data_IF_665913838260
#
_entry.id   IF_665913838260
#
_cell.length_a   1.000
_cell.length_b   1.000
_cell.length_c   1.000
_cell.angle_alpha   90.00
_cell.angle_beta   90.00
_cell.angle_gamma   90.00
#
_symmetry.space_group_name_H-M   'P 1'
#
loop_
_entity.id
_entity.type
_entity.pdbx_description
1 polymer ?
#
# COMPACT_ATOMS: atom_id res chain seq x y z
N UNK A 1 15.50 -15.87 -2.86
CA UNK A 1 14.81 -15.42 -4.10
C UNK A 1 15.04 -15.34 -5.38
N UNK A 2 15.25 -16.73 -5.51
CA UNK A 2 14.98 -17.54 -7.11
C UNK A 2 13.28 -17.73 -6.62
N UNK A 3 12.91 -18.33 -5.90
CA UNK A 3 11.26 -18.42 -5.96
C UNK A 3 10.16 -16.93 -5.89
N UNK A 4 10.85 -15.73 -4.95
CA UNK A 4 9.91 -14.76 -5.48
C UNK A 4 10.22 -14.15 -7.26
N UNK A 5 11.24 -14.35 -7.59
CA UNK A 5 11.05 -14.22 -9.11
C UNK A 5 10.16 -14.58 -9.63
N UNK A 6 10.04 -16.32 -9.83
CA UNK A 6 9.12 -17.10 -10.33
C UNK A 6 7.69 -16.77 -9.89
N UNK A 7 7.47 -16.45 -8.70
CA UNK A 7 6.15 -16.33 -8.22
C UNK A 7 5.45 -14.68 -8.84
N UNK A 8 6.48 -13.66 -8.68
CA UNK A 8 5.86 -12.44 -9.66
C UNK A 8 6.11 -12.66 -10.88
N UNK A 9 6.97 -13.17 -12.41
CA UNK A 9 6.74 -13.65 -13.23
C UNK A 9 5.60 -14.32 -13.13
N UNK A 10 4.93 -15.15 -12.82
CA UNK A 10 3.80 -16.00 -13.22
C UNK A 10 2.64 -15.23 -13.01
N UNK A 11 2.44 -14.15 -11.82
CA UNK A 11 1.38 -13.06 -11.51
C UNK A 11 1.23 -11.97 -13.35
N UNK A 12 2.63 -11.89 -13.09
CA UNK A 12 2.57 -10.65 -14.19
C UNK A 12 2.22 -11.44 -15.77
N UNK A 13 2.81 -12.41 -16.01
CA UNK A 13 2.48 -13.40 -16.82
C UNK A 13 0.89 -13.49 -16.94
N UNK A 14 0.15 -13.75 -15.70
CA UNK A 14 -1.21 -13.78 -15.98
C UNK A 14 -1.43 -12.57 -16.04
N UNK A 15 -1.52 -11.43 -15.91
CA UNK A 15 -2.35 -10.43 -15.95
C UNK A 15 -1.81 -9.89 -17.35
N UNK A 16 -0.60 -10.18 -18.14
CA UNK A 16 -0.47 -10.06 -19.18
C UNK A 16 -1.27 -10.28 -20.31
N UNK A 17 -1.87 -11.53 -20.49
CA UNK A 17 -3.31 -12.21 -21.09
C UNK A 17 -4.62 -11.22 -21.20
N UNK A 18 -4.48 -10.24 -20.16
CA UNK A 18 -5.80 -9.78 -19.81
C UNK A 18 -5.53 -7.85 -20.41
N UNK A 19 -5.75 -7.38 -21.16
CA UNK A 19 -5.17 -6.17 -21.07
C UNK A 19 -6.30 -4.87 -20.93
N UNK A 20 -7.47 -5.42 -20.57
CA UNK A 20 -8.53 -4.80 -19.62
C UNK A 20 -8.37 -3.97 -18.02
N UNK A 21 -6.88 -5.00 -17.83
CA UNK A 21 -6.51 -4.97 -16.33
C UNK A 21 -5.62 -3.43 -16.28
N UNK A 22 -4.39 -3.61 -17.43
CA UNK A 22 -3.66 -2.93 -17.30
C UNK A 22 -4.49 -1.21 -17.79
N UNK A 23 -5.69 -1.21 -18.88
CA UNK A 23 -6.26 -0.03 -19.16
C UNK A 23 -6.99 0.65 -17.61
N UNK A 24 -7.45 -0.76 -16.69
CA UNK A 24 -7.88 -0.25 -15.38
C UNK A 24 -6.95 0.32 -14.35
N UNK A 25 -6.09 -0.27 -14.36
CA UNK A 25 -5.09 -0.02 -13.58
C UNK A 25 -4.13 1.87 -14.17
N UNK A 26 -4.35 1.97 -15.16
CA UNK A 26 -4.09 2.96 -15.60
C UNK A 26 -4.83 4.68 -15.44
N UNK A 27 -6.65 4.17 -15.34
CA UNK A 27 -7.89 5.08 -15.80
C UNK A 27 -8.48 5.08 -14.43
N UNK A 28 -8.18 4.12 -13.21
CA UNK A 28 -9.05 3.77 -11.76
C UNK A 28 -8.22 4.99 -11.07
N UNK A 29 -7.32 5.04 -11.18
CA UNK A 29 -6.16 6.17 -10.33
C UNK A 29 -6.36 7.59 -10.40
N UNK A 30 -6.84 7.43 -11.77
CA UNK A 30 -7.30 8.72 -11.81
C UNK A 30 -8.50 9.16 -11.73
N UNK A 31 -9.44 8.80 -11.73
CA UNK A 31 -11.45 8.40 -11.21
C UNK A 31 -11.12 8.91 -9.87
N UNK A 32 -10.27 8.07 -9.03
CA UNK A 32 -10.43 7.75 -7.23
C UNK A 32 -9.43 9.26 -6.80
N UNK A 33 -8.74 9.83 -7.72
CA UNK A 33 -8.16 11.02 -7.14
C UNK A 33 -8.04 12.39 -7.47
N UNK A 34 -8.95 12.51 -8.72
CA UNK A 34 -9.05 13.60 -9.72
C UNK A 34 -9.51 14.60 -8.60
N UNK A 35 -10.79 14.04 -8.50
CA UNK A 35 -12.03 14.86 -7.20
C UNK A 35 -10.93 15.63 -6.33
N UNK A 36 -10.69 15.12 -5.05
CA UNK A 36 -9.16 15.72 -4.47
C UNK A 36 -8.15 16.67 -5.00
N UNK A 37 -7.95 16.46 -5.76
CA UNK A 37 -6.46 17.32 -6.57
C UNK A 37 -7.38 17.84 -7.57
N UNK A 38 -8.17 18.29 -8.07
CA UNK A 38 -9.34 19.65 -8.81
C UNK A 38 -9.56 20.18 -7.87
N UNK A 39 -10.44 19.98 -6.91
CA UNK A 39 -11.46 20.48 -5.44
C UNK A 39 -10.37 21.92 -4.99
N UNK A 40 -8.32 21.15 -4.63
CA UNK A 40 -8.02 22.18 -4.17
C UNK A 40 -7.18 22.78 -5.35
N UNK A 41 -7.32 22.85 -6.15
CA UNK A 41 -6.77 23.59 -7.54
C UNK A 41 -7.83 24.97 -8.05
N UNK A 42 -9.31 24.52 -7.23
CA UNK A 42 -9.96 25.15 -7.49
C UNK A 42 -10.21 26.45 -6.35
N UNK A 43 -10.01 26.25 -5.19
CA UNK A 43 -9.93 26.85 -3.96
C UNK A 43 -8.62 27.58 -3.53
N UNK A 44 -7.46 26.71 -3.87
CA UNK A 44 -6.06 27.11 -3.01
C UNK A 44 -4.75 27.39 -4.20
N UNK A 45 -3.72 27.43 -3.57
CA UNK A 45 -2.63 27.44 -4.45
C UNK A 45 -1.71 25.96 -5.07
N UNK A 46 -1.06 26.44 -6.08
CA UNK A 46 -0.77 25.28 -6.57
C UNK A 46 0.37 24.19 -5.94
N UNK A 47 0.28 24.52 -4.67
CA UNK A 47 1.71 23.82 -4.01
C UNK A 47 0.24 23.08 -2.98
N UNK A 48 -0.72 23.23 -2.40
CA UNK A 48 -1.62 22.55 -2.16
C UNK A 48 -2.60 21.36 -2.71
N UNK A 49 -2.53 21.51 -4.15
CA UNK A 49 -2.81 20.70 -5.20
C UNK A 49 -1.65 19.37 -5.29
N UNK A 50 -0.72 19.89 -5.06
CA UNK A 50 0.59 18.64 -5.53
C UNK A 50 0.64 18.15 -3.88
N UNK A 51 0.33 18.68 -2.65
CA UNK A 51 0.32 17.85 -1.33
C UNK A 51 -0.72 16.89 -1.48
N UNK A 52 -1.76 16.95 -1.95
CA UNK A 52 -3.08 16.65 -1.81
C UNK A 52 -2.98 15.49 -3.04
N UNK A 53 -2.18 15.49 -4.32
CA UNK A 53 -1.78 14.96 -4.90
C UNK A 53 -0.87 13.49 -4.80
N UNK A 54 -0.02 14.01 -3.81
CA UNK A 54 0.96 12.55 -3.34
C UNK A 54 0.62 11.84 -2.22
N UNK A 55 -0.42 12.90 -1.16
CA UNK A 55 -0.86 12.17 -0.11
C UNK A 55 -2.27 11.11 -0.50
N UNK A 56 -2.75 11.51 -1.81
CA UNK A 56 -3.90 10.72 -2.01
C UNK A 56 -3.52 9.24 -2.96
N UNK A 57 -2.28 10.06 -3.63
CA UNK A 57 -1.42 8.47 -4.51
C UNK A 57 -0.84 7.33 -3.48
N UNK A 58 0.00 8.37 -2.54
CA UNK A 58 0.23 7.01 -1.42
C UNK A 58 -0.74 6.52 -0.75
N UNK A 59 -1.53 7.05 -0.51
CA UNK A 59 -3.26 6.49 -0.24
C UNK A 59 -3.59 5.22 -0.95
N UNK A 60 -3.54 5.47 -2.22
CA UNK A 60 -4.17 4.52 -3.12
C UNK A 60 -3.25 3.53 -3.23
N UNK A 61 -1.71 4.05 -2.80
CA UNK A 61 -1.13 2.33 -3.27
C UNK A 61 -0.81 1.99 -1.73
N UNK A 62 -1.26 2.21 -0.70
CA UNK A 62 -1.69 1.47 0.27
C UNK A 62 -3.01 0.39 0.00
N UNK A 63 -4.47 1.40 -0.58
CA UNK A 63 -5.52 0.25 -0.59
C UNK A 63 -4.97 -0.74 -1.66
N UNK A 64 -4.09 -1.10 -2.82
CA UNK A 64 -3.71 -1.90 -3.78
C UNK A 64 -2.55 -3.06 -3.01
N UNK A 65 -2.10 -2.45 -2.29
CA UNK A 65 -1.11 -3.26 -1.20
C UNK A 65 -1.86 -4.34 -0.56
N UNK A 66 -3.09 -3.49 -0.11
CA UNK A 66 -4.06 -4.27 1.12
C UNK A 66 -4.57 -5.59 0.38
N UNK A 67 -5.55 -5.03 -1.00
CA UNK A 67 -5.73 -6.07 -1.78
C UNK A 67 -4.48 -7.05 -2.36
N UNK A 68 -3.57 -6.94 -2.72
CA UNK A 68 -2.88 -7.68 -3.53
C UNK A 68 -1.83 -8.35 -2.33
N UNK A 69 -1.86 -7.63 -0.90
CA UNK A 69 -0.87 -8.73 -0.30
C UNK A 69 -1.89 -9.08 1.04
N UNK A 70 -2.44 -7.74 1.42
CA UNK A 70 -3.35 -8.09 2.58
C UNK A 70 -4.07 -9.16 2.14
N UNK A 71 -5.25 -9.52 1.40
CA UNK A 71 -5.77 -10.58 1.00
C UNK A 71 -5.37 -11.64 -0.08
N UNK A 72 -4.22 -11.22 -0.56
CA UNK A 72 -3.29 -12.57 -1.22
C UNK A 72 -4.07 -13.85 -0.32
N UNK A 73 -4.09 -14.13 0.41
CA UNK A 73 -4.60 -15.52 0.90
C UNK A 73 -5.93 -15.37 1.08
N UNK A 74 -6.87 -14.73 0.89
CA UNK A 74 -8.11 -14.85 0.55
C UNK A 74 -8.28 -14.78 -0.80
N UNK A 75 -7.50 -14.32 -2.03
CA UNK A 75 -7.80 -14.37 -3.40
C UNK A 75 -7.60 -16.48 -3.71
N UNK A 76 -6.37 -16.66 -3.04
CA UNK A 76 -6.05 -18.27 -3.19
C UNK A 76 -6.65 -19.36 -2.45
N UNK A 77 -7.61 -18.58 -1.38
CA UNK A 77 -8.48 -19.56 -0.84
C UNK A 77 -9.93 -19.57 -1.70
N UNK A 78 -10.38 -18.77 -2.66
CA UNK A 78 -11.57 -18.84 -3.19
C UNK A 78 -11.25 -19.57 -5.31
N UNK A 79 -10.25 -19.32 -4.83
CA UNK A 79 -9.59 -19.90 -6.39
C UNK A 79 -8.98 -21.28 -6.07
N UNK A 80 -9.76 -21.70 -4.71
CA UNK A 80 -9.06 -23.05 -4.32
C UNK A 80 -7.37 -23.46 -4.07
N UNK A 81 -6.70 -22.58 -4.24
CA UNK A 81 -5.21 -23.02 -4.61
C UNK A 81 -4.23 -22.68 -3.30
N UNK A 82 -4.55 -22.33 -2.25
CA UNK A 82 -4.53 -21.58 -0.91
C UNK A 82 -3.42 -23.45 -0.39
N UNK A 83 -3.97 -24.45 -0.54
CA UNK A 83 -4.08 -25.17 0.19
C UNK A 83 -2.75 -25.97 -0.92
N UNK A 84 -2.51 -25.66 -1.68
CA UNK A 84 -1.42 -26.23 -2.87
C UNK A 84 -0.07 -25.18 -2.47
N UNK A 85 -0.48 -24.44 -2.01
CA UNK A 85 0.76 -23.22 -1.52
C UNK A 85 1.48 -23.30 -0.12
N UNK A 86 0.00 -23.76 0.65
CA UNK A 86 0.43 -24.31 2.26
C UNK A 86 1.62 -26.28 1.68
N UNK A 87 1.20 -27.00 1.48
CA UNK A 87 1.88 -27.70 0.92
C UNK A 87 3.19 -27.59 -0.26
N UNK A 88 3.27 -26.19 -0.56
CA UNK A 88 4.38 -26.13 -1.46
C UNK A 88 5.72 -26.16 -0.34
N UNK A 89 6.79 -26.18 -1.02
CA UNK A 89 8.16 -26.10 -0.02
C UNK A 89 8.48 -24.25 0.11
N UNK A 90 7.23 -23.55 -0.64
CA UNK A 90 7.30 -21.97 -0.61
C UNK A 90 7.05 -21.94 1.06
N UNK A 91 7.63 -20.70 1.74
CA UNK A 91 6.97 -19.89 2.70
C UNK A 91 6.21 -19.39 2.55
N UNK A 92 5.21 -19.09 3.41
CA UNK A 92 3.88 -18.11 3.09
C UNK A 92 4.58 -17.09 3.39
N UNK A 93 5.79 -16.01 3.44
CA UNK A 93 6.45 -15.10 4.25
C UNK A 93 6.63 -15.21 2.50
N UNK A 94 7.46 -15.34 1.96
CA UNK A 94 8.57 -15.48 0.49
C UNK A 94 6.71 -15.17 -0.22
N UNK A 95 5.77 -16.08 -0.52
CA UNK A 95 4.66 -15.59 -1.12
C UNK A 95 4.39 -14.32 -0.69
N UNK A 96 3.86 -13.98 0.20
CA UNK A 96 3.57 -12.53 0.91
C UNK A 96 4.45 -11.43 -0.07
N UNK A 97 6.34 -11.84 -0.01
CA UNK A 97 7.15 -10.62 -0.18
C UNK A 97 6.51 -10.95 -1.81
N UNK A 98 6.60 -11.51 -2.35
CA UNK A 98 6.25 -11.97 -3.90
C UNK A 98 5.24 -11.14 -4.52
N UNK A 99 4.45 -11.19 -3.61
CA UNK A 99 2.71 -10.42 -4.17
C UNK A 99 3.16 -9.25 -3.73
N UNK A 100 4.41 -8.78 -2.95
CA UNK A 100 4.32 -7.09 -2.36
C UNK A 100 5.44 -6.54 -3.54
N UNK A 101 6.22 -7.45 -4.36
CA UNK A 101 7.13 -6.93 -5.34
C UNK A 101 6.04 -6.63 -6.94
N UNK A 102 5.45 -7.52 -6.79
CA UNK A 102 4.22 -7.31 -8.00
C UNK A 102 3.34 -6.12 -7.58
N UNK A 103 2.60 -6.22 -6.89
CA UNK A 103 1.66 -4.90 -6.18
C UNK A 103 2.66 -3.40 -6.38
N UNK A 104 3.87 -3.93 -6.06
CA UNK A 104 4.74 -2.63 -6.60
C UNK A 104 5.29 -1.93 -7.80
N UNK A 105 5.41 -3.06 -8.50
CA UNK A 105 5.14 -2.92 -9.88
C UNK A 105 4.24 -2.44 -10.82
N UNK A 106 3.25 -2.82 -10.41
CA UNK A 106 1.74 -2.27 -11.06
C UNK A 106 1.68 -1.17 -10.36
N UNK A 107 1.76 -0.90 -9.13
CA UNK A 107 1.88 1.07 -8.80
C UNK A 107 2.88 1.55 -9.49
N UNK A 108 4.30 1.19 -10.02
CA UNK A 108 4.96 2.02 -10.52
C UNK A 108 4.34 2.45 -11.76
N UNK A 109 3.27 1.58 -12.45
CA UNK A 109 2.72 1.75 -13.52
C UNK A 109 1.54 2.48 -13.72
N UNK A 110 0.39 2.47 -12.89
CA UNK A 110 -0.38 3.45 -12.10
C UNK A 110 0.22 4.74 -12.07
N UNK A 111 1.57 5.08 -11.00
CA UNK A 111 1.72 6.52 -10.90
C UNK A 111 2.37 6.86 -12.25
N UNK A 112 2.96 6.26 -13.10
CA UNK A 112 3.33 7.02 -14.01
C UNK A 112 2.57 7.70 -15.13
N UNK A 113 1.15 6.83 -14.98
CA UNK A 113 0.17 7.36 -15.99
C UNK A 113 -0.68 8.36 -14.83
N UNK A 114 -0.78 8.39 -13.99
CA UNK A 114 -1.06 9.47 -13.15
C UNK A 114 -0.83 10.44 -13.05
N UNK A 115 0.48 11.00 -13.15
CA UNK A 115 1.47 11.89 -13.27
C UNK A 115 1.27 11.95 -14.59
N UNK A 116 1.82 11.79 -15.44
CA UNK A 116 1.55 12.12 -16.99
C UNK A 116 0.07 12.68 -17.03
N UNK A 117 -1.20 12.40 -16.42
CA UNK A 117 -2.60 12.76 -16.69
C UNK A 117 -2.48 13.98 -15.71
N UNK A 118 -2.01 14.21 -14.60
CA UNK A 118 -1.79 15.68 -14.36
C UNK A 118 -1.37 16.55 -14.36
N UNK A 119 0.47 16.31 -15.13
CA UNK A 119 0.75 17.11 -15.73
C UNK A 119 0.17 17.79 -16.92
N UNK A 120 -0.84 16.84 -18.17
CA UNK A 120 -1.51 17.50 -19.24
C UNK A 120 -2.68 18.53 -18.66
N UNK A 121 -3.31 17.96 -17.11
CA UNK A 121 -4.16 18.59 -16.52
C UNK A 121 -3.29 20.56 -15.96
N UNK A 122 -1.91 20.53 -15.95
CA UNK A 122 -1.46 21.53 -16.10
C UNK A 122 -1.05 21.53 -14.27
N UNK A 123 -0.70 20.57 -13.77
CA UNK A 123 -0.32 20.51 -12.21
C UNK A 123 1.11 20.15 -12.41
N UNK A 124 1.64 21.06 -12.16
CA UNK A 124 3.41 20.79 -11.83
C UNK A 124 3.51 19.79 -10.83
N UNK A 125 4.60 18.98 -11.07
CA UNK A 125 5.25 18.56 -9.60
C UNK A 125 6.57 18.63 -9.47
N UNK A 126 6.84 19.55 -8.31
CA UNK A 126 7.99 19.66 -8.25
C UNK A 126 8.65 18.80 -7.52
N UNK A 127 10.11 18.49 -7.50
CA UNK A 127 10.91 17.32 -7.10
C UNK A 127 10.71 16.21 -7.05
N UNK A 128 10.47 15.82 -8.69
CA UNK A 128 9.83 14.63 -9.59
C UNK A 128 10.76 13.15 -8.86
N UNK A 129 11.97 13.71 -9.16
CA UNK A 129 13.42 12.44 -8.71
C UNK A 129 13.47 12.22 -7.34
N UNK A 130 12.78 12.96 -6.36
CA UNK A 130 13.21 12.72 -4.96
C UNK A 130 11.62 11.90 -4.72
N UNK A 131 10.88 12.24 -5.02
CA UNK A 131 9.44 11.39 -5.58
C UNK A 131 9.29 10.27 -5.77
N UNK A 132 9.69 9.91 -6.73
CA UNK A 132 10.24 8.87 -7.19
C UNK A 132 10.95 7.90 -6.12
N UNK A 133 11.92 8.37 -5.99
CA UNK A 133 12.60 7.37 -4.84
C UNK A 133 12.02 6.96 -3.85
N UNK A 134 10.63 7.94 -3.77
CA UNK A 134 10.15 8.09 -2.49
C UNK A 134 8.95 6.85 -2.87
N UNK A 135 8.47 6.62 -3.60
CA UNK A 135 7.52 5.80 -4.04
C UNK A 135 8.35 4.48 -4.09
N UNK A 136 9.02 4.30 -4.58
CA UNK A 136 10.22 3.09 -4.69
C UNK A 136 10.19 2.68 -2.95
N UNK A 137 10.57 3.26 -2.32
CA UNK A 137 10.85 3.32 -0.68
C UNK A 137 9.66 2.76 0.29
N UNK A 138 8.13 3.79 -0.45
CA UNK A 138 7.34 3.42 0.09
C UNK A 138 6.26 1.93 0.09
N UNK A 139 6.56 1.47 -1.26
CA UNK A 139 6.41 0.18 -1.44
C UNK A 139 7.01 -1.16 -0.70
N UNK A 140 8.17 -0.41 0.20
CA UNK A 140 8.73 -1.76 0.82
C UNK A 140 7.73 -1.48 2.34
N UNK A 141 7.81 -0.39 2.65
CA UNK A 141 7.14 0.18 3.87
C UNK A 141 5.76 -0.42 3.95
N UNK A 142 4.86 -0.32 2.86
CA UNK A 142 3.54 -0.48 2.81
C UNK A 142 3.03 -1.85 2.47
N UNK A 143 4.58 -2.91 1.60
CA UNK A 143 4.63 -4.05 1.99
C UNK A 143 4.67 -5.03 3.73
N UNK A 144 5.02 -3.98 4.15
CA UNK A 144 6.14 -4.70 5.97
C UNK A 144 4.24 -4.10 6.78
N UNK A 145 3.79 -3.19 6.50
CA UNK A 145 2.43 -2.99 7.15
C UNK A 145 1.01 -4.11 6.67
N UNK A 146 1.27 -4.23 5.26
CA UNK A 146 0.40 -5.15 4.62
C UNK A 146 0.54 -6.45 4.72
N UNK A 147 1.82 -7.32 5.88
CA UNK A 147 1.97 -8.09 6.22
C UNK A 147 1.33 -8.56 7.16
N UNK A 148 1.24 -7.07 8.36
CA UNK A 148 0.83 -7.81 9.45
C UNK A 148 -0.80 -7.98 9.03
N UNK A 149 -1.56 -6.95 8.07
CA UNK A 149 -2.99 -7.18 7.80
C UNK A 149 -3.28 -8.65 7.49
N UNK A 150 -2.23 -9.50 6.02
CA UNK A 150 -2.53 -10.48 5.80
C UNK A 150 -2.29 -11.47 6.99
N UNK A 151 -1.71 -11.49 8.09
CA UNK A 151 -1.57 -12.41 9.01
C UNK A 151 -2.89 -12.33 9.65
N UNK A 152 -3.76 -11.29 9.94
CA UNK A 152 -4.90 -11.20 10.60
C UNK A 152 -5.92 -11.62 9.48
N UNK A 153 -5.84 -10.93 8.54
CA UNK A 153 -6.98 -11.91 7.34
C UNK A 153 -7.18 -13.08 7.51
N UNK A 154 -5.81 -13.94 7.50
CA UNK A 154 -5.36 -15.37 7.89
C UNK A 154 -5.77 -15.77 8.91
N UNK A 155 -5.45 -15.12 9.79
CA UNK A 155 -6.90 -15.64 11.09
C UNK A 155 -7.98 -15.36 11.43
N UNK A 156 -8.60 -14.16 11.03
CA UNK A 156 -9.52 -13.64 11.30
C UNK A 156 -10.88 -13.54 10.19
N UNK A 157 -10.80 -15.10 9.04
CA UNK A 157 -11.12 -15.21 7.69
C UNK A 157 -12.18 -14.33 7.29
N UNK A 158 -12.91 -13.26 8.02
CA UNK A 158 -14.08 -12.28 7.41
C UNK A 158 -13.54 -10.98 7.54
N UNK A 159 -12.58 -10.65 7.82
CA UNK A 159 -11.78 -9.63 8.21
C UNK A 159 -11.67 -8.68 6.59
N UNK A 160 -12.42 -9.36 5.28
CA UNK A 160 -11.98 -8.90 4.03
C UNK A 160 -13.38 -8.38 3.91
N UNK A 161 -14.53 -8.54 4.57
CA UNK A 161 -15.27 -7.74 4.71
C UNK A 161 -15.72 -6.30 5.33
N UNK A 162 -14.53 -6.08 5.73
CA UNK A 162 -14.43 -4.44 6.27
C UNK A 162 -13.01 -3.70 6.12
N UNK A 163 -12.55 -4.51 4.91
CA UNK A 163 -11.28 -4.30 4.43
C UNK A 163 -11.10 -2.41 3.98
N UNK A 164 -12.49 -2.47 2.73
CA UNK A 164 -12.61 -0.98 2.45
C UNK A 164 -12.61 0.26 3.46
N UNK A 165 -13.43 -0.56 4.42
CA UNK A 165 -14.01 0.70 5.73
C UNK A 165 -12.31 1.09 6.19
N UNK A 166 -11.39 -0.02 6.68
CA UNK A 166 -10.25 0.42 7.16
C UNK A 166 -9.02 0.99 6.64
N UNK A 167 -9.44 0.85 4.85
CA UNK A 167 -8.64 1.41 4.04
C UNK A 167 -9.28 2.85 4.21
N UNK A 168 -9.96 3.77 4.05
CA UNK A 168 -10.82 4.70 3.88
C UNK A 168 -10.15 5.36 5.43
N UNK A 169 -10.61 4.85 6.62
CA UNK A 169 -9.96 4.95 8.10
C UNK A 169 -8.33 5.45 7.94
N UNK A 170 -7.75 4.65 7.44
CA UNK A 170 -6.00 4.50 6.99
C UNK A 170 -5.96 6.14 6.30
N UNK A 171 -6.81 6.39 5.63
CA UNK A 171 -6.84 7.40 4.37
C UNK A 171 -6.72 8.76 5.00
N UNK A 172 -7.57 8.81 5.87
CA UNK A 172 -8.39 9.97 6.78
C UNK A 172 -7.33 10.66 7.59
N UNK A 173 -6.94 8.91 8.64
CA UNK A 173 -5.92 9.09 9.60
C UNK A 173 -4.41 9.30 9.32
N UNK A 174 -4.10 8.78 8.55
CA UNK A 174 -2.83 9.18 7.83
C UNK A 174 -2.93 11.04 6.94
N UNK A 175 -3.49 11.39 7.00
CA UNK A 175 -3.30 12.66 6.57
C UNK A 175 -3.40 12.49 4.91
N UNK A 176 -4.25 11.85 3.96
CA UNK A 176 -4.16 11.96 2.75
C UNK A 176 -4.86 13.35 2.20
N UNK A 177 -5.44 14.04 2.44
CA UNK A 177 -6.23 15.17 2.05
C UNK A 177 -5.32 16.45 2.95
N UNK A 178 -5.65 16.28 4.26
CA UNK A 178 -5.64 17.52 5.62
C UNK A 178 -3.90 17.09 6.09
N UNK A 179 -3.57 18.16 6.37
CA UNK A 179 -2.34 18.28 7.25
C UNK A 179 -2.52 17.23 8.65
N UNK A 180 -1.66 16.53 9.45
CA UNK A 180 -2.25 16.03 10.41
C UNK A 180 -1.95 17.13 12.02
N UNK A 181 -0.56 17.88 11.24
CA UNK A 181 -0.14 19.00 12.17
C UNK A 181 -1.92 19.85 12.52
N UNK A 182 -3.00 19.50 11.64
CA UNK A 182 -4.20 20.34 11.93
C UNK A 182 -4.88 19.62 12.90
N UNK A 183 -4.84 18.10 13.18
CA UNK A 183 -5.62 17.10 13.90
C UNK A 183 -5.42 17.85 15.42
N UNK A 184 -6.94 17.08 16.39
CA UNK A 184 -6.79 17.33 17.98
C UNK A 184 -5.71 16.17 18.04
N UNK A 185 -5.29 16.27 19.23
CA UNK A 185 -4.45 15.80 19.86
C UNK A 185 -4.21 14.14 20.16
N UNK A 186 -5.45 13.68 20.39
CA UNK A 186 -6.04 12.18 20.40
C UNK A 186 -6.18 11.72 18.93
N UNK A 187 -6.57 12.49 17.79
CA UNK A 187 -6.86 12.00 16.66
C UNK A 187 -5.13 12.01 15.82
N UNK A 188 -3.85 12.96 16.57
CA UNK A 188 -2.41 12.64 16.01
C UNK A 188 -2.17 11.65 16.59
N UNK A 189 -2.35 10.72 18.00
CA UNK A 189 -1.98 9.61 18.58
C UNK A 189 -2.27 8.67 17.63
N UNK A 190 -3.33 8.36 16.92
CA UNK A 190 -3.70 7.29 15.89
C UNK A 190 -2.94 7.10 14.65
N UNK A 191 -2.72 8.51 13.79
CA UNK A 191 -1.67 9.02 13.34
C UNK A 191 -0.32 8.16 13.26
N UNK A 192 0.26 8.68 14.46
CA UNK A 192 1.72 8.21 14.48
C UNK A 192 2.29 6.80 14.83
N UNK A 193 0.53 6.17 14.55
CA UNK A 193 1.06 4.11 14.52
C UNK A 193 0.69 4.08 12.94
N UNK A 194 0.47 5.02 12.00
CA UNK A 194 -0.17 4.66 11.03
C UNK A 194 1.48 4.78 9.94
N UNK A 195 2.05 3.58 9.05
CA UNK A 195 3.31 4.11 8.80
C UNK A 195 3.10 5.40 7.44
N UNK A 196 1.86 4.93 6.73
CA UNK A 196 1.89 6.03 5.50
C UNK A 196 1.41 7.21 6.14
N UNK A 197 1.34 7.68 7.14
CA UNK A 197 1.44 9.24 7.71
C UNK A 197 2.54 9.83 7.65
N UNK A 198 3.63 9.40 7.93
CA UNK A 198 5.49 9.46 7.72
C UNK A 198 5.63 9.32 6.21
N UNK A 199 5.18 8.60 5.42
CA UNK A 199 5.74 8.48 3.99
C UNK A 199 4.33 10.04 3.32
N UNK A 200 3.10 10.18 3.78
CA UNK A 200 2.60 11.35 3.24
C UNK A 200 3.58 12.50 3.48
N UNK A 201 3.70 12.70 4.62
CA UNK A 201 4.62 13.40 5.33
C UNK A 201 5.99 13.94 4.88
N UNK A 202 7.06 12.85 4.56
CA UNK A 202 7.89 13.23 3.92
C UNK A 202 7.82 13.34 2.43
N UNK A 203 6.64 13.35 1.58
CA UNK A 203 6.06 13.46 -0.03
C UNK A 203 5.78 15.05 0.48
N UNK A 204 4.84 15.68 1.02
CA UNK A 204 4.83 16.91 1.30
C UNK A 204 6.27 17.28 1.64
N UNK A 205 7.01 17.46 2.23
CA UNK A 205 8.68 17.88 3.05
C UNK A 205 9.13 17.84 1.42
N UNK A 206 9.20 16.76 0.50
CA UNK A 206 10.12 16.58 -0.88
C UNK A 206 9.17 18.08 -1.44
N UNK A 207 7.93 17.69 -1.57
CA UNK A 207 7.58 18.60 -2.62
C UNK A 207 7.79 20.12 -2.47
N UNK A 208 7.58 20.68 -0.67
CA UNK A 208 7.90 21.71 -0.63
C UNK A 208 9.15 22.45 -0.36
N UNK A 209 10.28 21.32 -0.79
CA UNK A 209 11.77 21.59 -0.65
C UNK A 209 12.56 21.85 0.48
N UNK A 210 11.81 21.12 1.57
CA UNK A 210 12.04 21.27 2.44
C UNK A 210 12.53 19.54 3.09
N UNK A 211 13.88 19.44 3.01
CA UNK A 211 14.18 18.30 3.49
C UNK A 211 14.82 17.84 4.79
N UNK A 212 15.22 18.92 5.21
CA UNK A 212 15.66 18.89 6.88
C UNK A 212 14.91 18.26 7.82
N UNK A 213 13.57 17.88 8.05
CA UNK A 213 12.68 17.45 8.41
C UNK A 213 12.28 15.85 8.25
N UNK A 214 13.03 15.82 7.34
CA UNK A 214 12.43 14.30 6.51
C UNK A 214 13.36 13.20 7.93
N UNK A 215 14.53 13.91 8.03
CA UNK A 215 15.46 12.16 8.77
C UNK A 215 14.53 12.08 9.86
N UNK A 216 14.04 12.59 10.77
CA UNK A 216 13.04 12.62 11.93
C UNK A 216 12.02 11.21 11.94
N UNK A 217 11.36 11.81 10.47
CA UNK A 217 9.99 11.20 10.12
C UNK A 217 10.44 9.88 9.71
N UNK A 218 11.32 9.44 8.68
CA UNK A 218 12.40 8.26 8.62
C UNK A 218 12.50 7.26 9.13
N UNK A 219 13.12 8.19 10.59
CA UNK A 219 13.96 7.10 11.41
C UNK A 219 12.51 6.58 12.34
N UNK A 220 11.36 7.29 12.46
CA UNK A 220 10.37 6.98 13.20
C UNK A 220 9.50 5.82 12.35
N UNK A 221 9.52 5.86 11.04
CA UNK A 221 8.79 5.42 9.69
C UNK A 221 9.57 4.09 10.15
N UNK A 222 10.79 3.91 9.88
CA UNK A 222 11.26 2.59 10.40
C UNK A 222 11.20 2.24 11.47
N UNK A 223 10.84 2.60 12.46
CA UNK A 223 11.25 1.63 13.38
C UNK A 223 9.12 1.04 13.43
N UNK A 224 8.55 2.16 13.03
CA UNK A 224 7.11 1.85 13.28
C UNK A 224 6.97 0.59 12.25
N UNK A 225 7.29 0.46 10.96
CA UNK A 225 7.20 -0.50 9.74
C UNK A 225 7.73 -1.95 10.04
N UNK A 226 9.25 -1.73 10.40
CA UNK A 226 9.67 -2.56 11.19
C UNK A 226 8.90 -3.83 12.27
N UNK A 227 7.98 -2.84 13.21
CA UNK A 227 7.20 -3.30 14.23
C UNK A 227 6.73 -4.12 13.30
N UNK A 228 5.84 -3.08 12.47
CA UNK A 228 4.50 -4.37 11.45
C UNK A 228 5.12 -5.36 11.00
N UNK A 229 6.24 -5.47 10.34
CA UNK A 229 6.93 -7.03 9.88
C UNK A 229 7.07 -7.55 11.21
N UNK A 230 7.36 -7.34 12.03
CA UNK A 230 7.95 -9.02 12.99
C UNK A 230 6.51 -9.20 13.42
N UNK A 231 5.96 -8.34 13.72
CA UNK A 231 4.01 -9.23 14.73
C UNK A 231 3.59 -9.70 12.92
N UNK A 232 3.41 -9.11 12.25
CA UNK A 232 2.83 -9.80 10.78
C UNK A 232 3.48 -11.35 10.88
N UNK A 233 4.88 -10.89 10.48
CA UNK A 233 6.26 -12.46 11.04
C UNK A 233 5.46 -13.38 11.88
N UNK A 234 5.07 -12.88 12.95
CA UNK A 234 5.00 -13.59 14.34
C UNK A 234 3.62 -14.62 14.33
N UNK A 235 2.35 -13.03 13.72
CA UNK A 235 1.19 -13.87 13.70
C UNK A 235 1.43 -15.18 12.90
N UNK A 236 1.75 -14.57 11.20
CA UNK A 236 1.71 -15.28 10.42
C UNK A 236 2.26 -16.81 10.54
N UNK A 237 3.01 -16.72 11.52
CA UNK A 237 3.88 -18.38 11.71
C UNK A 237 2.73 -18.95 13.26
N UNK A 238 2.12 -18.27 13.90
CA UNK A 238 1.43 -18.58 14.94
C UNK A 238 0.08 -19.10 14.48
N UNK A 239 -0.57 -18.69 13.23
CA UNK A 239 -1.92 -18.86 12.68
C UNK A 239 -1.29 -20.36 11.75
N UNK A 240 0.07 -20.30 11.22
CA UNK A 240 0.03 -21.29 10.47
C UNK A 240 0.69 -23.01 11.43
N UNK A 241 1.51 -22.69 12.48
CA UNK A 241 1.39 -23.74 13.20
C UNK A 241 0.25 -23.96 13.90
N UNK A 242 -1.36 -23.04 14.55
CA UNK A 242 -2.78 -23.56 14.81
C UNK A 242 -3.25 -24.20 13.64
N UNK A 243 -3.22 -23.79 12.28
CA UNK A 243 -4.14 -24.51 11.03
C UNK A 243 -3.41 -25.58 10.89
N UNK A 244 -2.15 -25.83 10.80
CA UNK A 244 -1.34 -27.33 10.91
C UNK A 244 -1.73 -28.32 11.34
N UNK A 245 -2.06 -28.21 12.57
CA UNK A 245 -2.69 -29.01 14.13
C UNK A 245 -4.22 -29.17 13.97
N UNK A 246 -4.66 -28.39 13.23
CA UNK A 246 -6.18 -28.24 13.31
C UNK A 246 -6.80 -29.17 12.04
N UNK A 247 -5.71 -29.29 10.55
CA UNK A 247 -6.50 -29.44 9.73
C UNK A 247 -7.39 -28.36 8.90
N UNK A 248 -7.68 -27.27 9.47
CA UNK A 248 -8.44 -26.33 9.33
C UNK A 248 -8.13 -25.05 8.18
N UNK A 249 -7.39 -25.74 7.02
CA UNK A 249 -7.43 -24.88 5.84
C UNK A 249 -8.54 -24.57 4.85
N UNK A 250 -9.23 -25.49 4.63
CA UNK A 250 -10.45 -25.97 3.98
C UNK A 250 -11.95 -25.68 4.51
N UNK A 251 -11.81 -25.47 6.46
CA UNK A 251 -13.41 -25.07 6.93
C UNK A 251 -13.79 -23.58 6.83
N UNK A 252 -14.77 -23.41 6.62
CA UNK A 252 -15.18 -22.55 6.27
C UNK A 252 -16.06 -21.78 7.67
#
# INVERSE_FOLDING_TARGET
>A
MIEIFYLVKKDLKIRSKYKSIWLNMALTPFFMISPYVFSTKLIGTESLSQEVLIGTLLWYWLTQYFFGVGDGFGEERMEGTLVTIIISPVKLSTFLFAKGFDTLIMNLYLSFFTFLFFIFNGIKINNIVPIFVLLLISGLYITFFSFFYAALALWKRRINSINTTIQYFLGVFSGMTTDIGLFPIYLKAISYIIPLSYLISIGRNIINSNFSNNIISFLILNIVSFTYLFLGLYLLKKVENQTRKSGGWESW
#
